data_IF_171345420619
#
_entry.id   IF_171345420619
#
_cell.length_a   1.000
_cell.length_b   1.000
_cell.length_c   1.000
_cell.angle_alpha   90.00
_cell.angle_beta   90.00
_cell.angle_gamma   90.00
#
_symmetry.space_group_name_H-M   'P 1'
#
loop_
_entity.id
_entity.type
_entity.pdbx_description
1 polymer ?
#
# COMPACT_ATOMS: atom_id res chain seq x y z
N UNK A 1 -4.51 11.06 17.03
CA UNK A 1 -6.16 11.28 16.60
C UNK A 1 -5.94 9.31 15.75
N UNK A 2 -7.02 9.02 16.19
CA UNK A 2 -7.40 7.34 15.73
C UNK A 2 -8.54 7.37 14.53
N UNK A 3 -8.23 7.50 13.61
CA UNK A 3 -9.42 7.23 11.90
C UNK A 3 -9.53 5.95 11.75
N UNK A 4 -10.97 5.38 12.48
CA UNK A 4 -11.96 3.96 11.82
C UNK A 4 -11.60 4.25 10.40
N UNK A 5 -10.92 3.07 10.00
CA UNK A 5 -11.09 2.82 8.35
C UNK A 5 -11.24 1.69 7.88
N UNK A 6 -12.46 1.15 7.02
CA UNK A 6 -13.03 -0.16 6.50
C UNK A 6 -12.56 -0.33 5.51
N UNK A 7 -11.06 -1.18 6.08
CA UNK A 7 -10.42 -1.51 5.09
C UNK A 7 -10.91 -2.06 3.95
N UNK A 8 -11.63 -3.09 4.17
CA UNK A 8 -12.30 -3.96 3.04
C UNK A 8 -13.48 -2.96 1.93
N UNK A 9 -13.53 -2.02 2.33
CA UNK A 9 -14.44 -1.38 1.59
C UNK A 9 -13.72 -0.12 0.61
N UNK A 10 -12.61 0.18 1.47
CA UNK A 10 -11.58 0.92 1.15
C UNK A 10 -10.12 0.98 0.38
N UNK A 11 -10.13 -0.36 0.35
CA UNK A 11 -8.54 -1.33 0.26
C UNK A 11 -7.80 -0.86 -1.20
N UNK A 12 -9.24 -0.53 -1.98
CA UNK A 12 -8.53 -0.31 -3.73
C UNK A 12 -8.18 1.01 -3.70
N UNK A 13 -8.86 1.97 -3.21
CA UNK A 13 -8.72 3.44 -3.15
C UNK A 13 -7.40 3.79 -2.59
N UNK A 14 -7.29 3.08 -1.22
CA UNK A 14 -5.82 3.07 -0.61
C UNK A 14 -4.82 2.38 -1.30
N UNK A 15 -4.94 1.33 -2.40
CA UNK A 15 -4.00 0.94 -2.80
C UNK A 15 -3.43 1.94 -4.33
N UNK A 16 -4.27 2.22 -4.96
CA UNK A 16 -4.52 3.74 -5.85
C UNK A 16 -3.66 4.42 -5.53
N UNK A 17 -4.04 5.29 -3.91
CA UNK A 17 -3.41 6.07 -3.42
C UNK A 17 -1.98 5.81 -3.22
N UNK A 18 -1.32 5.21 -2.60
CA UNK A 18 0.07 4.15 -2.56
C UNK A 18 0.69 4.35 -3.40
N UNK A 19 0.34 3.83 -5.09
CA UNK A 19 0.89 3.62 -6.03
C UNK A 19 1.01 5.06 -6.57
N UNK A 20 0.37 5.96 -6.60
CA UNK A 20 0.35 7.84 -6.37
C UNK A 20 1.16 7.96 -5.85
N UNK A 21 1.27 8.10 -4.58
CA UNK A 21 2.57 8.18 -3.78
C UNK A 21 4.17 7.96 -3.78
N UNK A 22 3.98 6.52 -4.64
CA UNK A 22 5.31 5.81 -4.83
C UNK A 22 5.66 6.40 -6.21
N UNK A 23 4.79 6.50 -7.56
CA UNK A 23 5.30 7.42 -8.66
C UNK A 23 5.12 8.83 -8.48
N UNK A 24 4.98 9.93 -7.24
CA UNK A 24 5.57 11.02 -7.20
C UNK A 24 6.64 11.01 -6.26
N UNK A 25 7.44 10.14 -6.20
CA UNK A 25 8.58 9.87 -5.07
C UNK A 25 8.74 10.59 -3.94
N UNK A 26 7.02 10.30 -3.45
CA UNK A 26 6.73 11.08 -1.93
C UNK A 26 6.88 10.03 -0.78
N UNK A 27 7.37 8.73 -0.97
CA UNK A 27 7.39 7.45 -0.07
C UNK A 27 9.32 7.52 -0.03
N UNK A 28 9.75 7.81 1.04
CA UNK A 28 11.02 7.74 1.18
C UNK A 28 11.38 6.44 2.10
N UNK A 29 11.63 5.01 2.22
CA UNK A 29 12.06 4.05 2.97
C UNK A 29 13.40 4.14 3.59
N UNK A 30 13.77 3.95 4.73
CA UNK A 30 14.70 3.34 5.45
C UNK A 30 15.48 1.89 5.35
N UNK A 31 16.74 1.92 4.18
CA UNK A 31 17.33 0.53 4.15
C UNK A 31 17.01 -0.56 4.78
N UNK A 32 17.13 -0.31 5.93
CA UNK A 32 17.27 -1.26 7.38
C UNK A 32 15.52 -1.74 7.44
N UNK A 33 14.72 -0.87 6.81
CA UNK A 33 13.61 -1.85 6.66
C UNK A 33 12.84 -2.71 5.32
N UNK A 34 13.72 -3.97 5.92
CA UNK A 34 13.68 -4.95 4.65
C UNK A 34 12.40 -5.53 3.90
N UNK A 35 11.65 -5.52 5.33
CA UNK A 35 10.40 -6.31 4.66
C UNK A 35 9.62 -5.17 4.65
N UNK A 36 9.52 -4.04 4.15
CA UNK A 36 8.98 -2.82 3.65
C UNK A 36 8.96 -3.21 2.28
N UNK A 37 9.99 -3.36 2.14
CA UNK A 37 11.19 -2.99 1.00
C UNK A 37 10.69 -4.48 -0.06
N UNK A 38 10.70 -5.50 0.63
CA UNK A 38 10.12 -6.78 0.25
C UNK A 38 8.97 -6.85 -0.09
N UNK A 39 8.31 -6.22 0.43
CA UNK A 39 6.67 -6.51 0.25
C UNK A 39 5.87 -5.31 -0.78
N UNK A 40 6.71 -4.84 -1.13
CA UNK A 40 6.62 -3.15 -1.93
C UNK A 40 7.23 -4.14 -3.28
N UNK A 41 8.60 -4.79 -3.12
CA UNK A 41 8.90 -5.50 -4.47
C UNK A 41 8.43 -6.51 -5.21
N UNK A 42 7.77 -6.90 -4.28
CA UNK A 42 6.94 -8.61 -4.75
C UNK A 42 5.48 -8.70 -4.56
N UNK A 43 4.90 -7.35 -4.62
CA UNK A 43 3.55 -6.76 -4.74
C UNK A 43 3.54 -7.23 -6.17
N UNK A 44 2.19 -8.36 -6.39
CA UNK A 44 1.57 -8.20 -7.50
C UNK A 44 -0.27 -7.71 -7.21
N UNK A 45 -0.38 -7.35 -8.54
CA UNK A 45 -2.38 -7.32 -8.59
C UNK A 45 -2.80 -8.59 -8.78
N UNK A 46 -3.84 -8.43 -8.93
CA UNK A 46 -4.64 -9.96 -9.53
C UNK A 46 -4.65 -9.26 -10.87
N UNK A 47 -4.73 -10.89 -11.65
CA UNK A 47 -5.15 -10.31 -13.33
C UNK A 47 -6.50 -9.52 -13.27
N UNK A 48 -7.86 -10.14 -12.63
CA UNK A 48 -8.88 -9.27 -12.94
C UNK A 48 -8.95 -7.87 -12.25
N UNK A 49 -8.08 -7.41 -12.21
CA UNK A 49 -8.14 -5.97 -11.02
C UNK A 49 -6.69 -5.28 -10.96
N UNK A 50 -6.18 -4.68 -11.59
CA UNK A 50 -4.63 -3.77 -11.38
C UNK A 50 -4.70 -3.20 -10.03
N UNK A 51 -5.85 -2.68 -9.14
CA UNK A 51 -5.58 -2.35 -7.84
C UNK A 51 -5.93 -3.38 -6.62
N UNK A 52 -6.43 -4.94 -7.00
CA UNK A 52 -6.56 -5.68 -6.20
C UNK A 52 -5.06 -6.32 -5.64
N UNK A 53 -4.57 -6.35 -4.69
CA UNK A 53 -3.81 -7.11 -4.27
C UNK A 53 -3.83 -8.56 -4.33
N UNK A 54 -2.74 -9.43 -4.90
CA UNK A 54 -2.79 -10.76 -4.93
C UNK A 54 -1.85 -11.35 -3.63
N UNK A 55 -2.81 -11.18 -2.45
CA UNK A 55 -1.73 -11.84 -1.24
C UNK A 55 -1.51 -13.53 -1.15
N UNK A 56 -1.80 -14.20 -2.08
CA UNK A 56 -1.71 -15.51 -2.54
C UNK A 56 -0.12 -15.26 -2.91
N UNK A 57 0.61 -14.62 -3.70
CA UNK A 57 1.75 -14.69 -4.15
C UNK A 57 3.09 -13.34 -3.84
N UNK A 58 2.36 -12.34 -3.12
CA UNK A 58 2.36 -11.30 -2.34
C UNK A 58 3.59 -11.36 -0.96
N UNK A 59 4.20 -11.22 -0.89
CA UNK A 59 5.26 -11.10 0.33
C UNK A 59 4.75 -10.25 1.47
N UNK A 60 5.16 -10.82 3.00
CA UNK A 60 4.87 -9.85 4.28
C UNK A 60 3.67 -8.38 3.63
N UNK A 61 2.40 -9.08 3.47
CA UNK A 61 1.17 -7.98 2.87
C UNK A 61 0.51 -7.61 3.74
N UNK A 62 0.92 -7.86 5.21
CA UNK A 62 0.45 -7.04 6.42
C UNK A 62 0.97 -5.48 6.36
N UNK A 63 2.60 -6.11 6.51
CA UNK A 63 3.74 -4.91 5.80
C UNK A 63 3.10 -3.55 4.78
N UNK A 64 2.62 -4.06 3.58
CA UNK A 64 1.88 -3.27 2.68
C UNK A 64 0.62 -2.61 2.87
N UNK A 65 -0.16 -3.65 3.98
CA UNK A 65 -1.61 -3.16 4.27
C UNK A 65 -0.94 -1.77 5.44
N UNK A 66 -0.14 -1.74 6.26
CA UNK A 66 0.40 -0.84 6.71
C UNK A 66 0.87 0.28 6.34
N UNK A 67 1.68 0.08 5.02
CA UNK A 67 2.06 1.47 4.49
C UNK A 67 0.81 1.77 3.89
N UNK A 68 -0.69 1.00 3.66
CA UNK A 68 -1.36 1.83 2.51
C UNK A 68 -2.09 2.65 3.57
N UNK A 69 -2.40 2.18 5.00
CA UNK A 69 -2.81 2.86 6.13
C UNK A 69 -2.27 4.21 6.50
N UNK A 70 -0.80 3.94 6.39
CA UNK A 70 -0.27 5.05 6.62
C UNK A 70 -0.63 5.85 5.91
N UNK A 71 -0.07 5.84 4.28
CA UNK A 71 -0.21 6.89 3.49
C UNK A 71 -2.21 7.24 3.46
N UNK A 72 -3.13 6.30 3.72
CA UNK A 72 -4.40 6.79 3.83
C UNK A 72 -4.16 8.13 4.47
N UNK A 73 -3.82 8.25 5.68
CA UNK A 73 -4.08 9.22 6.49
C UNK A 73 -3.18 10.33 5.60
N UNK A 74 -2.47 10.18 4.90
CA UNK A 74 -2.03 11.84 4.07
C UNK A 74 -2.84 12.41 3.10
N UNK A 75 -4.12 12.22 2.94
CA UNK A 75 -5.07 12.46 1.56
C UNK A 75 -4.47 13.76 0.65
N UNK A 76 -3.36 13.45 0.47
CA UNK A 76 -3.07 14.58 -0.50
C UNK A 76 -4.06 15.14 -1.18
N UNK A 77 -3.95 16.43 -1.34
CA UNK A 77 -5.31 17.25 -2.38
C UNK A 77 -4.56 16.53 -3.93
N UNK A 78 -5.48 16.02 -4.36
CA UNK A 78 -5.38 15.17 -5.53
C UNK A 78 -5.58 15.74 -6.43
#
# INVERSE_FOLDING_TARGET
>A
MIVPVMFNKEHLEMMKLTQACISKGILKIHPSMGEIIMSLKSAKNKPTNPYSLDKAVSAYNDQLDAIRLALCGLRPKM
#
